data_IF_567804262073
#
_entry.id   IF_567804262073
#
_cell.length_a   1.000
_cell.length_b   1.000
_cell.length_c   1.000
_cell.angle_alpha   90.00
_cell.angle_beta   90.00
_cell.angle_gamma   90.00
#
_symmetry.space_group_name_H-M   'P 1'
#
loop_
_entity.id
_entity.type
_entity.pdbx_description
1 polymer ?
#
# COMPACT_ATOMS: atom_id res chain seq x y z
N UNK A 1 -2.67 12.69 -68.86
CA UNK A 1 -3.57 13.29 -68.05
C UNK A 1 -2.85 12.03 -66.74
N UNK A 2 -2.23 12.66 -65.42
CA UNK A 2 -1.68 11.87 -64.93
C UNK A 2 -2.71 11.90 -63.57
N UNK A 3 -3.37 11.14 -62.97
CA UNK A 3 -4.78 11.15 -61.93
C UNK A 3 -3.25 11.24 -60.42
N UNK A 4 -3.36 12.34 -60.31
CA UNK A 4 -2.85 12.32 -58.61
C UNK A 4 -3.82 11.86 -57.67
N UNK A 5 -2.57 10.95 -57.32
CA UNK A 5 -3.50 10.27 -56.12
C UNK A 5 -3.78 10.86 -55.26
N UNK A 6 -4.88 11.77 -54.67
CA UNK A 6 -5.48 12.36 -53.87
C UNK A 6 -5.74 11.64 -52.46
N UNK A 7 -5.63 10.05 -52.06
CA UNK A 7 -6.04 9.82 -50.85
C UNK A 7 -5.62 9.39 -49.93
N UNK A 8 -4.12 10.29 -49.75
CA UNK A 8 -3.47 10.36 -48.21
C UNK A 8 -4.59 10.51 -47.16
N UNK A 9 -5.04 10.05 -46.57
CA UNK A 9 -5.22 10.49 -45.63
C UNK A 9 -4.17 10.91 -44.74
N UNK A 10 -4.04 12.06 -43.95
CA UNK A 10 -3.48 12.42 -43.12
C UNK A 10 -2.94 11.86 -42.29
N UNK A 11 -1.69 11.72 -41.44
CA UNK A 11 -1.34 10.67 -40.62
C UNK A 11 -1.47 10.90 -39.49
N UNK A 12 -2.14 11.75 -38.95
CA UNK A 12 -2.90 12.39 -37.62
C UNK A 12 -4.05 11.23 -37.38
N UNK A 13 -4.74 10.43 -38.57
CA UNK A 13 -5.87 9.72 -38.16
C UNK A 13 -5.55 8.27 -38.22
N UNK A 14 -4.46 7.81 -38.39
CA UNK A 14 -3.67 6.38 -38.27
C UNK A 14 -4.12 5.73 -36.92
N UNK A 15 -4.46 4.32 -36.98
CA UNK A 15 -4.69 3.41 -36.00
C UNK A 15 -3.89 3.85 -34.40
N UNK A 16 -2.41 3.91 -34.99
CA UNK A 16 -1.26 4.18 -33.95
C UNK A 16 -1.61 5.73 -33.17
N UNK A 17 -2.14 6.74 -33.87
CA UNK A 17 -2.39 7.88 -33.39
C UNK A 17 -3.17 8.01 -32.68
N UNK A 18 -4.40 7.23 -33.18
CA UNK A 18 -5.49 7.18 -31.77
C UNK A 18 -5.14 6.29 -30.52
N UNK A 19 -4.78 5.14 -31.15
CA UNK A 19 -3.96 4.41 -29.72
C UNK A 19 -3.14 5.06 -28.80
N UNK A 20 -2.48 6.12 -28.96
CA UNK A 20 -1.82 6.95 -28.73
C UNK A 20 -2.49 8.08 -27.90
N UNK A 21 -3.34 8.40 -28.37
CA UNK A 21 -3.95 9.39 -28.16
C UNK A 21 -5.45 9.03 -26.55
N UNK A 22 -5.64 7.28 -26.45
CA UNK A 22 -6.52 6.77 -25.97
C UNK A 22 -5.64 6.30 -24.80
N UNK A 23 -4.03 6.50 -24.93
CA UNK A 23 -3.81 5.99 -23.57
C UNK A 23 -3.71 6.93 -23.02
N UNK A 24 -5.09 6.58 -21.31
CA UNK A 24 -4.74 7.39 -20.26
C UNK A 24 -3.49 7.25 -19.53
N UNK A 25 -2.72 8.66 -19.60
CA UNK A 25 -1.53 8.86 -18.90
C UNK A 25 -1.40 8.79 -17.60
N UNK A 26 -2.56 8.34 -16.83
CA UNK A 26 -2.74 8.40 -15.66
C UNK A 26 -2.94 6.65 -15.62
N UNK A 27 -2.24 5.90 -16.53
CA UNK A 27 -2.48 4.64 -16.05
C UNK A 27 -1.71 3.88 -15.31
N UNK A 28 -2.07 3.57 -14.19
CA UNK A 28 -0.80 3.44 -13.10
C UNK A 28 0.61 2.05 -14.02
N UNK A 29 -0.48 1.12 -14.73
CA UNK A 29 0.45 0.26 -15.58
C UNK A 29 1.50 0.93 -16.37
N UNK A 30 1.56 1.98 -16.83
CA UNK A 30 2.72 2.41 -17.95
C UNK A 30 3.48 3.58 -17.08
N UNK A 31 3.25 3.36 -15.44
CA UNK A 31 4.26 4.28 -14.87
C UNK A 31 5.34 3.48 -14.20
N UNK A 32 6.54 4.11 -13.46
CA UNK A 32 7.40 2.77 -13.18
C UNK A 32 7.39 3.15 -12.61
N UNK A 33 7.76 1.21 -11.83
CA UNK A 33 7.69 0.74 -10.22
C UNK A 33 7.98 1.71 -8.99
N UNK A 34 9.11 2.21 -9.22
CA UNK A 34 9.27 3.21 -8.53
C UNK A 34 8.40 4.13 -8.19
N UNK A 35 7.79 4.93 -8.94
CA UNK A 35 6.87 6.08 -8.71
C UNK A 35 5.64 6.04 -8.25
N UNK A 36 4.96 4.06 -8.70
CA UNK A 36 4.18 4.05 -8.26
C UNK A 36 4.51 3.75 -6.44
N UNK A 37 5.61 3.30 -6.31
CA UNK A 37 6.21 3.25 -4.71
C UNK A 37 5.91 4.64 -3.73
N UNK A 38 6.22 5.69 -4.54
CA UNK A 38 5.88 6.62 -3.68
C UNK A 38 4.85 7.08 -3.78
N UNK A 39 3.58 7.20 -4.32
CA UNK A 39 2.02 7.15 -4.39
C UNK A 39 1.44 6.19 -3.38
N UNK A 40 2.30 5.06 -3.11
CA UNK A 40 1.53 3.72 -2.08
C UNK A 40 1.87 4.37 -1.00
N UNK A 41 2.79 4.48 -0.71
CA UNK A 41 3.62 4.86 0.69
C UNK A 41 3.11 6.03 0.86
N UNK A 42 2.82 7.20 0.43
CA UNK A 42 2.46 8.64 0.54
C UNK A 42 0.71 8.61 1.05
N UNK A 43 0.01 7.43 -0.03
CA UNK A 43 -1.45 6.67 0.26
C UNK A 43 -1.51 6.10 1.22
N UNK A 44 -0.90 5.50 1.83
CA UNK A 44 -0.67 4.32 2.56
C UNK A 44 -0.63 5.30 4.25
N UNK A 45 -0.32 6.34 4.02
CA UNK A 45 0.42 6.96 5.19
C UNK A 45 -0.88 7.76 5.31
N UNK A 46 -1.32 8.86 4.30
CA UNK A 46 -2.22 9.89 4.64
C UNK A 46 -3.76 9.20 4.35
N UNK A 47 -3.99 7.95 3.98
CA UNK A 47 -5.47 7.13 3.82
C UNK A 47 -5.76 6.07 4.87
N UNK A 48 -4.49 5.26 4.99
CA UNK A 48 -4.81 4.27 5.79
C UNK A 48 -4.11 4.19 6.90
N UNK A 49 -2.70 5.38 7.43
CA UNK A 49 -2.60 5.31 8.74
C UNK A 49 -3.31 6.69 9.44
N UNK A 50 -3.44 7.86 8.62
CA UNK A 50 -3.77 8.80 9.00
C UNK A 50 -5.11 9.37 8.93
N UNK A 51 -5.96 8.84 8.13
CA UNK A 51 -7.20 8.93 7.50
C UNK A 51 -8.27 8.77 8.47
N UNK A 52 -9.42 8.46 7.71
CA UNK A 52 -10.60 8.21 8.20
C UNK A 52 -10.73 7.09 9.32
N UNK A 53 -10.14 5.67 9.23
CA UNK A 53 -9.70 4.94 9.82
C UNK A 53 -9.15 4.79 11.00
N UNK A 54 -8.25 5.79 11.42
CA UNK A 54 -8.05 6.17 12.33
C UNK A 54 -8.65 7.31 13.57
N UNK A 55 -9.12 8.51 12.18
CA UNK A 55 -9.70 9.39 13.03
C UNK A 55 -11.18 8.58 13.95
N UNK A 56 -11.72 7.76 12.64
CA UNK A 56 -13.07 7.43 13.75
C UNK A 56 -12.96 6.32 14.80
N UNK A 57 -11.94 5.47 14.48
CA UNK A 57 -11.31 4.33 15.12
C UNK A 57 -10.89 5.01 16.76
N UNK A 58 -9.98 6.35 17.29
CA UNK A 58 -9.86 6.65 18.06
C UNK A 58 -10.55 7.05 18.96
N UNK A 59 -12.35 7.75 18.13
CA UNK A 59 -13.31 8.31 18.79
C UNK A 59 -13.93 7.22 19.35
N UNK A 60 -14.45 6.18 18.59
CA UNK A 60 -15.04 4.78 19.07
C UNK A 60 -14.39 3.79 20.28
N UNK A 61 -13.17 4.45 20.18
CA UNK A 61 -12.24 3.57 21.07
C UNK A 61 -12.09 4.45 22.46
N UNK A 62 -12.57 5.37 22.19
CA UNK A 62 -12.83 6.74 23.20
C UNK A 62 -11.28 7.00 23.82
N UNK A 63 -10.44 6.86 22.89
CA UNK A 63 -8.75 7.72 22.71
C UNK A 63 -9.00 9.38 22.32
N UNK A 64 -9.96 9.74 21.72
CA UNK A 64 -10.11 11.03 21.78
C UNK A 64 -11.50 11.12 21.78
N UNK A 65 -12.29 12.25 21.89
CA UNK A 65 -13.30 13.29 21.80
C UNK A 65 -14.00 13.87 20.60
N UNK A 66 -15.17 13.06 20.10
CA UNK A 66 -15.61 13.57 18.41
C UNK A 66 -16.35 14.93 19.34
N UNK A 67 -15.71 16.28 19.10
CA UNK A 67 -16.83 17.88 20.13
C UNK A 67 -17.64 17.81 18.58
N UNK A 68 -17.01 17.69 17.05
CA UNK A 68 -18.08 18.28 16.27
C UNK A 68 -18.46 18.06 14.68
N UNK A 69 -19.48 18.22 14.26
CA UNK A 69 -20.11 17.42 12.87
C UNK A 69 -19.69 15.63 13.29
N UNK A 70 -19.12 15.13 12.66
CA UNK A 70 -19.14 13.09 11.72
C UNK A 70 -18.90 12.64 13.11
N UNK A 71 -17.38 13.33 13.59
CA UNK A 71 -16.78 12.79 15.00
C UNK A 71 -17.91 13.14 16.15
N UNK A 72 -18.56 14.18 16.22
CA UNK A 72 -19.54 14.24 17.35
C UNK A 72 -20.93 13.03 17.09
N UNK A 73 -20.79 12.43 16.09
CA UNK A 73 -21.62 11.59 15.57
C UNK A 73 -21.58 10.08 16.33
N UNK A 74 -20.06 10.12 15.87
CA UNK A 74 -19.43 8.65 16.57
C UNK A 74 -19.03 9.04 17.64
N UNK A 75 -19.08 9.84 18.26
CA UNK A 75 -18.64 10.12 19.73
C UNK A 75 -20.16 9.35 20.73
N UNK A 76 -21.42 10.00 19.80
CA UNK A 76 -22.67 9.97 20.37
C UNK A 76 -23.51 8.79 20.19
N UNK A 77 -22.60 7.92 18.95
CA UNK A 77 -23.20 6.82 18.32
C UNK A 77 -24.53 7.13 17.93
N UNK A 78 -24.55 8.22 17.47
CA UNK A 78 -25.88 8.82 16.80
C UNK A 78 -25.95 8.37 15.20
N UNK A 79 -26.79 8.28 14.64
CA UNK A 79 -26.59 8.39 12.78
C UNK A 79 -25.26 7.29 12.45
N UNK A 80 -25.31 6.43 12.53
CA UNK A 80 -24.16 5.03 12.32
C UNK A 80 -24.27 5.07 10.97
N UNK A 81 -23.52 5.12 10.40
CA UNK A 81 -23.07 5.23 8.95
C UNK A 81 -24.07 4.54 7.86
N UNK A 82 -25.04 4.90 7.59
CA UNK A 82 -25.33 4.37 6.18
C UNK A 82 -24.53 4.17 5.22
N UNK A 83 -23.91 3.03 4.40
CA UNK A 83 -23.62 2.91 3.10
C UNK A 83 -22.29 3.93 2.25
N UNK A 84 -22.58 5.08 3.23
CA UNK A 84 -21.85 5.91 2.52
C UNK A 84 -21.06 7.40 3.28
N UNK A 85 -20.54 7.09 4.27
CA UNK A 85 -20.16 8.60 5.22
C UNK A 85 -19.04 8.30 5.86
N UNK A 86 -19.01 7.49 6.62
CA UNK A 86 -17.70 7.01 7.66
C UNK A 86 -16.26 6.66 6.92
N UNK A 87 -16.60 5.34 6.32
CA UNK A 87 -15.57 4.38 6.01
C UNK A 87 -15.50 4.46 4.17
N UNK A 88 -16.11 4.99 4.04
CA UNK A 88 -16.40 4.99 2.25
C UNK A 88 -14.85 5.79 1.66
N UNK A 89 -14.50 6.61 1.77
CA UNK A 89 -13.14 7.69 1.28
C UNK A 89 -12.06 6.27 1.67
N UNK A 90 -11.73 5.48 2.97
CA UNK A 90 -10.76 5.00 3.53
C UNK A 90 -11.00 3.61 2.70
N UNK A 91 -11.85 3.16 2.03
CA UNK A 91 -12.23 1.92 1.27
C UNK A 91 -11.62 2.06 0.08
N UNK A 92 -11.83 3.16 -0.63
CA UNK A 92 -11.67 2.93 -1.69
C UNK A 92 -10.46 3.83 -1.79
N UNK A 93 -9.96 4.27 -0.95
CA UNK A 93 -8.02 4.43 -0.93
C UNK A 93 -7.56 3.23 -0.87
N UNK A 94 -8.03 2.85 0.46
CA UNK A 94 -7.39 1.36 0.57
C UNK A 94 -7.11 0.26 -0.32
N UNK A 95 -8.05 0.24 -1.15
CA UNK A 95 -8.39 -0.73 -2.10
C UNK A 95 -7.85 -0.45 -3.83
N UNK A 96 -7.36 1.29 -3.34
CA UNK A 96 -6.56 1.67 -4.63
C UNK A 96 -5.24 1.00 -4.30
N UNK A 97 -4.57 1.21 -3.05
CA UNK A 97 -3.51 0.84 -2.27
C UNK A 97 -2.81 -0.40 -2.94
N UNK A 98 -4.07 -1.42 -2.45
CA UNK A 98 -4.31 -2.91 -3.05
C UNK A 98 -3.46 -3.04 -3.95
N UNK A 99 -4.33 -2.85 -4.91
CA UNK A 99 -4.39 -2.56 -6.42
C UNK A 99 -3.12 -2.51 -6.75
N UNK A 100 -2.49 -0.98 -6.48
CA UNK A 100 -1.27 -0.39 -7.01
C UNK A 100 0.09 -1.50 -6.81
N UNK A 101 -0.03 -1.50 -5.24
CA UNK A 101 0.82 -2.68 -4.67
C UNK A 101 1.04 -4.00 -5.85
N UNK A 102 -0.59 -4.54 -5.91
CA UNK A 102 -0.17 -5.83 -6.83
C UNK A 102 0.43 -5.36 -8.13
N UNK A 103 -0.17 -4.19 -8.83
CA UNK A 103 0.61 -3.81 -10.11
C UNK A 103 2.34 -3.48 -10.01
N UNK A 104 2.60 -3.30 -8.62
CA UNK A 104 3.74 -3.06 -8.44
C UNK A 104 4.80 -4.42 -8.90
N UNK A 105 4.01 -5.48 -7.88
CA UNK A 105 4.48 -6.69 -7.80
C UNK A 105 4.75 -7.60 -9.07
N UNK A 106 3.74 -7.34 -9.63
CA UNK A 106 3.43 -7.89 -11.18
C UNK A 106 5.02 -7.36 -11.98
N UNK A 107 5.36 -6.15 -12.27
CA UNK A 107 5.99 -5.56 -12.53
C UNK A 107 7.34 -5.93 -12.45
N UNK A 108 7.48 -5.96 -11.07
CA UNK A 108 8.98 -6.58 -10.65
C UNK A 108 9.16 -8.39 -10.86
N UNK A 109 8.35 -8.99 -11.69
CA UNK A 109 8.03 -10.15 -12.09
C UNK A 109 8.10 -10.67 -13.57
N UNK A 110 7.43 -9.35 -14.02
CA UNK A 110 7.10 -10.18 -15.38
C UNK A 110 7.24 -9.04 -16.33
N UNK A 111 6.98 -7.97 -16.07
CA UNK A 111 7.72 -6.54 -17.15
C UNK A 111 9.67 -6.80 -17.38
N UNK A 112 9.06 -7.02 -18.42
CA UNK A 112 11.06 -7.34 -19.14
C UNK A 112 12.00 -6.47 -18.62
N UNK A 113 11.47 -4.72 -18.60
CA UNK A 113 12.37 -3.77 -18.02
C UNK A 113 12.40 -2.96 -16.72
N UNK A 114 11.46 -4.17 -15.71
CA UNK A 114 11.74 -3.83 -14.51
C UNK A 114 11.52 -5.03 -13.60
N UNK A 115 11.58 -6.09 -14.40
CA UNK A 115 12.22 -7.56 -14.09
C UNK A 115 12.82 -8.00 -13.33
N UNK A 116 13.72 -8.54 -11.91
CA UNK A 116 14.28 -8.45 -10.91
C UNK A 116 14.91 -7.19 -9.96
N UNK A 117 13.81 -6.33 -10.22
CA UNK A 117 13.66 -5.13 -9.30
C UNK A 117 13.22 -5.78 -7.70
N UNK A 118 13.97 -6.52 -6.97
CA UNK A 118 14.01 -7.13 -6.05
C UNK A 118 13.42 -6.14 -4.17
N UNK A 119 14.29 -4.91 -4.80
CA UNK A 119 13.96 -4.14 -3.20
C UNK A 119 12.32 -3.31 -3.62
N UNK A 120 11.90 -3.12 -4.78
CA UNK A 120 11.17 -2.51 -4.98
C UNK A 120 9.88 -3.26 -4.62
N UNK A 121 10.12 -4.61 -5.03
CA UNK A 121 9.00 -5.49 -4.85
C UNK A 121 8.75 -5.95 -3.48
N UNK A 122 9.81 -6.21 -2.85
CA UNK A 122 9.76 -6.22 -1.67
C UNK A 122 9.19 -5.16 -0.47
N UNK A 123 9.22 -4.20 -0.91
CA UNK A 123 8.56 -2.09 -0.55
C UNK A 123 7.20 -2.64 -0.66
N UNK A 124 6.97 -3.30 -2.39
CA UNK A 124 5.25 -3.11 -2.56
C UNK A 124 4.75 -4.18 -1.61
N UNK A 125 5.07 -5.60 -1.33
CA UNK A 125 4.53 -6.48 -0.62
C UNK A 125 4.60 -6.31 0.88
N UNK A 126 5.36 -5.16 1.54
CA UNK A 126 5.33 -5.22 2.83
C UNK A 126 4.13 -4.14 2.74
N UNK A 127 3.78 -2.91 2.29
CA UNK A 127 2.54 -1.91 1.91
C UNK A 127 1.56 -2.83 1.43
N UNK A 128 1.63 -3.73 0.78
CA UNK A 128 0.41 -4.75 0.80
C UNK A 128 -0.12 -5.28 1.98
N UNK A 129 0.66 -6.21 2.76
CA UNK A 129 0.57 -6.69 3.88
C UNK A 129 -0.44 -5.54 4.90
N UNK A 130 0.41 -4.89 4.80
CA UNK A 130 -0.01 -3.37 5.59
C UNK A 130 -1.68 -3.27 5.35
N UNK A 131 -1.73 -2.70 4.20
CA UNK A 131 -2.77 -2.46 4.01
C UNK A 131 -3.99 -3.89 3.71
N UNK A 132 -3.64 -4.54 3.66
CA UNK A 132 -4.48 -6.04 3.78
C UNK A 132 -4.73 -6.45 5.19
N UNK A 133 -4.05 -6.17 6.06
CA UNK A 133 -4.13 -6.15 7.65
C UNK A 133 -5.02 -5.91 7.71
N UNK A 134 -5.22 -4.17 7.36
CA UNK A 134 -5.80 -2.89 7.93
C UNK A 134 -7.60 -3.60 7.60
N UNK A 135 -7.82 -3.69 6.28
CA UNK A 135 -8.98 -4.28 5.49
C UNK A 135 -9.42 -5.47 6.46
N UNK A 136 -8.22 -6.52 6.67
CA UNK A 136 -8.97 -8.09 7.48
C UNK A 136 -9.36 -6.97 9.06
N UNK A 137 -8.82 -6.23 9.50
CA UNK A 137 -9.05 -5.99 11.16
C UNK A 137 -10.64 -4.79 10.78
N UNK A 138 -10.46 -4.38 10.29
CA UNK A 138 -11.40 -3.33 9.87
C UNK A 138 -13.06 -3.74 9.67
N UNK A 139 -12.56 -4.60 8.31
CA UNK A 139 -14.21 -5.36 7.70
C UNK A 139 -14.31 -6.68 7.69
N UNK A 140 -13.26 -7.38 8.51
CA UNK A 140 -13.54 -9.11 8.45
C UNK A 140 -12.72 -9.57 7.22
N UNK A 141 -14.06 -10.45 6.43
CA UNK A 141 -14.51 -11.04 5.46
C UNK A 141 -14.68 -10.18 4.59
N UNK A 142 -13.55 -9.88 3.68
CA UNK A 142 -13.65 -8.83 2.74
C UNK A 142 -12.97 -9.67 0.97
N UNK A 143 -13.37 -8.64 -0.04
CA UNK A 143 -12.44 -8.99 -1.21
C UNK A 143 -10.60 -8.67 -0.81
N UNK A 144 -10.13 -9.67 -1.21
CA UNK A 144 -8.51 -9.71 -1.36
C UNK A 144 -7.91 -10.20 -2.73
N UNK A 145 -7.90 -11.32 -2.35
CA UNK A 145 -7.05 -12.37 -3.20
C UNK A 145 -7.10 -11.53 -4.74
N UNK A 146 -8.36 -11.42 -5.34
CA UNK A 146 -9.08 -11.11 -6.87
C UNK A 146 -8.58 -9.84 -6.75
N UNK A 147 -8.76 -8.97 -5.64
CA UNK A 147 -9.00 -7.50 -5.98
C UNK A 147 -7.17 -6.96 -6.55
N UNK A 148 -7.84 -6.09 -7.58
CA UNK A 148 -6.81 -5.39 -8.30
C UNK A 148 -5.79 -6.53 -8.97
N UNK A 149 -6.56 -7.02 -9.57
CA UNK A 149 -5.29 -8.18 -10.36
C UNK A 149 -6.00 -7.39 -12.05
N UNK A 150 -5.20 -6.98 -13.03
CA UNK A 150 -5.24 -6.71 -14.52
C UNK A 150 -5.17 -8.04 -15.44
N UNK A 151 -6.00 -7.77 -16.07
CA UNK A 151 -5.89 -8.20 -17.70
C UNK A 151 -4.42 -7.13 -18.49
N UNK A 152 -4.37 -8.09 -19.30
CA UNK A 152 -2.84 -7.26 -20.55
C UNK A 152 -3.17 -5.79 -20.81
N UNK A 153 -4.61 -5.63 -21.11
CA UNK A 153 -5.01 -4.54 -21.64
C UNK A 153 -5.61 -3.17 -20.68
N UNK A 154 -5.26 -3.60 -19.04
CA UNK A 154 -5.58 -2.65 -17.81
C UNK A 154 -6.65 -3.26 -17.53
N UNK A 155 -7.44 -3.51 -17.96
CA UNK A 155 -8.83 -3.69 -17.51
C UNK A 155 -9.07 -4.62 -16.64
N UNK A 156 -9.36 -4.75 -15.36
CA UNK A 156 -9.71 -5.72 -14.52
C UNK A 156 -10.11 -6.84 -14.44
N UNK A 157 -9.42 -7.98 -13.76
CA UNK A 157 -9.66 -9.13 -14.21
C UNK A 157 -10.97 -10.17 -13.56
N UNK A 158 -11.30 -9.68 -12.67
CA UNK A 158 -12.54 -9.75 -11.51
C UNK A 158 -13.19 -8.58 -11.68
N UNK A 159 -14.39 -8.61 -12.37
CA UNK A 159 -15.55 -7.58 -12.10
C UNK A 159 -15.90 -7.68 -10.72
N UNK A 160 -16.43 -8.86 -10.48
CA UNK A 160 -16.77 -9.34 -9.03
C UNK A 160 -15.83 -10.12 -8.18
N UNK A 161 -15.11 -9.64 -7.65
CA UNK A 161 -14.18 -10.21 -6.86
C UNK A 161 -14.66 -11.20 -5.62
N UNK A 162 -14.30 -11.99 -5.09
CA UNK A 162 -15.00 -13.52 -4.35
C UNK A 162 -14.80 -12.60 -3.06
N UNK A 163 -15.32 -12.23 -1.99
CA UNK A 163 -14.73 -12.40 -0.33
C UNK A 163 -14.70 -13.55 0.14
N UNK A 164 -13.10 -13.47 0.36
CA UNK A 164 -11.95 -14.16 1.22
C UNK A 164 -12.25 -14.00 2.48
N UNK A 165 -12.40 -15.08 3.36
CA UNK A 165 -12.40 -14.97 4.47
C UNK A 165 -10.70 -14.11 6.00
N UNK A 166 -11.59 -13.71 6.37
CA UNK A 166 -10.49 -12.71 7.14
C UNK A 166 -8.84 -13.35 7.85
N UNK A 167 -9.27 -14.77 7.75
CA UNK A 167 -8.35 -15.59 8.27
C UNK A 167 -7.47 -15.89 6.54
N UNK A 168 -8.01 -16.41 5.56
CA UNK A 168 -7.83 -16.10 4.59
C UNK A 168 -6.15 -14.96 3.77
N UNK A 169 -7.56 -13.90 4.16
CA UNK A 169 -6.32 -12.27 4.43
C UNK A 169 -5.10 -12.86 4.95
N UNK A 170 -5.66 -12.83 6.67
CA UNK A 170 -3.90 -13.11 7.30
C UNK A 170 -3.38 -14.05 6.62
N UNK A 171 -3.40 -14.88 6.13
CA UNK A 171 -2.53 -15.57 5.42
C UNK A 171 -1.81 -15.23 4.43
N UNK A 172 -2.38 -14.41 3.46
CA UNK A 172 -1.80 -14.26 2.55
C UNK A 172 -0.77 -12.51 3.13
N UNK A 173 -1.17 -11.95 3.80
CA UNK A 173 -0.63 -10.99 4.69
C UNK A 173 0.87 -11.56 5.22
N UNK A 174 1.31 -12.36 5.84
CA UNK A 174 2.38 -13.01 6.33
C UNK A 174 3.01 -13.33 5.54
N UNK A 175 2.30 -14.59 4.24
CA UNK A 175 3.16 -15.00 3.06
C UNK A 175 3.86 -13.65 2.29
N UNK A 176 3.25 -12.72 1.76
CA UNK A 176 3.91 -11.55 1.46
C UNK A 176 4.96 -10.89 2.36
N UNK A 177 4.97 -10.70 3.66
CA UNK A 177 5.99 -10.58 4.69
C UNK A 177 7.09 -11.43 4.34
N UNK A 178 6.75 -12.43 4.16
CA UNK A 178 8.18 -14.07 3.95
C UNK A 178 8.52 -13.87 2.99
N UNK A 179 7.90 -13.50 1.85
CA UNK A 179 8.45 -13.12 0.32
C UNK A 179 9.48 -12.00 0.41
N UNK A 180 8.95 -10.84 0.76
CA UNK A 180 9.81 -9.59 1.28
C UNK A 180 11.01 -9.74 2.05
N UNK A 181 10.72 -10.56 2.86
CA UNK A 181 12.11 -10.89 3.39
C UNK A 181 12.84 -11.94 3.06
N UNK A 182 12.50 -12.93 2.38
CA UNK A 182 13.02 -13.82 1.50
C UNK A 182 14.12 -12.56 0.43
N UNK A 183 13.33 -12.06 -0.38
CA UNK A 183 13.51 -11.27 -1.27
C UNK A 183 14.78 -9.96 -0.74
N UNK A 184 14.71 -9.35 0.14
CA UNK A 184 15.59 -8.79 0.97
C UNK A 184 16.74 -9.67 1.88
N UNK A 185 16.58 -10.79 0.93
CA UNK A 185 17.76 -12.00 1.31
C UNK A 185 18.44 -11.76 3.44
N UNK A 186 17.30 -11.36 4.29
CA UNK A 186 17.71 -11.27 5.65
C UNK A 186 19.22 -10.71 5.76
N UNK A 187 19.66 -10.08 5.13
CA UNK A 187 20.74 -9.40 4.80
C UNK A 187 20.89 -8.02 5.07
N UNK A 188 22.51 -7.83 5.40
CA UNK A 188 23.17 -6.56 6.22
C UNK A 188 22.96 -6.02 4.82
N UNK A 189 22.43 -4.63 5.21
CA UNK A 189 22.49 -3.28 4.06
C UNK A 189 24.05 -3.28 3.29
N UNK A 190 24.71 -4.17 3.54
CA UNK A 190 25.92 -4.10 2.60
C UNK A 190 26.10 -5.55 2.13
N UNK A 191 24.83 -5.75 1.59
CA UNK A 191 24.73 -7.02 0.36
C UNK A 191 24.78 -6.24 -1.13
N UNK A 192 25.75 -5.57 -1.56
CA UNK A 192 26.16 -5.38 -3.30
C UNK A 192 25.46 -6.23 -3.82
N UNK A 193 24.32 -6.04 -4.42
CA UNK A 193 23.64 -6.85 -5.24
C UNK A 193 22.12 -6.95 -5.22
N UNK A 194 21.30 -6.01 -4.01
CA UNK A 194 20.19 -6.10 -3.85
C UNK A 194 19.64 -5.26 -5.05
N UNK A 195 18.65 -5.58 -6.34
CA UNK A 195 18.48 -4.95 -7.27
C UNK A 195 17.25 -4.02 -7.02
N UNK A 196 17.34 -2.60 -7.77
CA UNK A 196 16.04 -1.93 -7.81
C UNK A 196 15.83 -1.36 -6.32
N UNK A 197 16.86 -0.45 -6.33
CA UNK A 197 16.37 0.21 -4.77
C UNK A 197 15.54 1.36 -5.11
N UNK A 198 14.79 1.83 -4.50
CA UNK A 198 13.70 2.80 -4.94
C UNK A 198 14.26 4.19 -4.76
N UNK A 199 15.38 4.67 -4.11
CA UNK A 199 16.46 5.82 -4.01
C UNK A 199 15.55 6.95 -3.51
N UNK A 200 15.27 8.20 -3.63
CA UNK A 200 14.72 9.17 -2.96
C UNK A 200 13.42 9.02 -3.28
N UNK A 201 13.02 8.03 -3.99
CA UNK A 201 11.28 8.36 -4.40
C UNK A 201 10.54 7.27 -3.68
N UNK A 202 11.46 6.70 -2.66
CA UNK A 202 10.91 6.23 -1.45
C UNK A 202 10.66 7.03 -0.26
N UNK A 203 9.99 8.33 0.21
CA UNK A 203 9.87 9.03 1.00
C UNK A 203 9.92 8.57 2.65
N UNK A 204 9.78 7.28 2.96
CA UNK A 204 10.13 6.77 4.46
C UNK A 204 11.84 6.67 3.95
N UNK A 205 12.17 5.64 3.77
CA UNK A 205 13.54 5.15 3.57
C UNK A 205 14.66 5.86 2.58
N UNK A 206 13.73 6.62 1.50
CA UNK A 206 14.62 6.78 0.67
C UNK A 206 15.86 7.89 0.38
N UNK A 207 16.16 8.46 1.95
CA UNK A 207 17.24 9.70 1.94
C UNK A 207 19.06 8.83 2.13
N UNK A 208 18.30 7.02 2.74
CA UNK A 208 20.15 6.62 2.32
C UNK A 208 19.66 5.43 1.50
N UNK A 209 19.69 5.34 0.29
CA UNK A 209 19.73 4.54 -0.58
C UNK A 209 20.49 3.08 0.01
N UNK A 210 21.51 3.37 0.29
CA UNK A 210 22.54 1.85 1.16
C UNK A 210 21.84 1.60 2.45
N UNK A 211 21.18 2.07 3.58
CA UNK A 211 20.08 1.32 4.07
C UNK A 211 19.10 1.05 4.25
N UNK A 212 18.14 1.61 2.92
CA UNK A 212 17.03 1.41 2.60
C UNK A 212 16.77 -0.21 2.65
N UNK A 213 16.87 -1.22 2.33
CA UNK A 213 16.93 -2.38 2.19
C UNK A 213 16.80 -3.10 3.47
N UNK A 214 17.88 -2.34 4.20
CA UNK A 214 17.86 -3.23 5.75
C UNK A 214 16.56 -2.48 6.36
N UNK A 215 16.12 -1.39 6.14
CA UNK A 215 15.24 -0.87 7.40
C UNK A 215 13.56 -1.36 6.76
N UNK A 216 13.52 -1.58 5.53
CA UNK A 216 12.36 -1.89 5.03
C UNK A 216 12.47 -3.53 5.42
N UNK A 217 13.72 -4.34 5.45
CA UNK A 217 13.55 -5.41 6.51
C UNK A 217 13.10 -5.74 8.07
N UNK A 218 13.22 -4.58 8.49
CA UNK A 218 13.20 -4.60 9.99
C UNK A 218 11.96 -4.50 10.17
N UNK A 219 11.76 -3.35 9.01
CA UNK A 219 9.59 -2.94 9.01
C UNK A 219 9.15 -4.55 8.74
N UNK A 220 9.31 -5.47 7.81
CA UNK A 220 9.16 -6.43 7.50
C UNK A 220 8.47 -6.97 9.18
N UNK A 221 9.71 -7.22 9.57
CA UNK A 221 9.93 -8.23 11.16
C UNK A 221 9.05 -7.41 11.96
N UNK A 222 9.01 -6.44 12.08
CA UNK A 222 8.17 -5.16 12.84
C UNK A 222 6.45 -6.05 12.96
N UNK A 223 6.27 -5.35 11.34
CA UNK A 223 4.50 -6.04 10.96
C UNK A 223 4.63 -7.69 11.31
N UNK A 224 5.56 -8.38 11.42
CA UNK A 224 5.53 -10.17 11.64
C UNK A 224 5.10 -10.46 12.57
N UNK A 225 5.57 -9.71 14.17
CA UNK A 225 5.80 -9.58 15.29
C UNK A 225 4.00 -9.23 15.70
N UNK A 226 3.99 -8.15 15.21
CA UNK A 226 2.79 -7.44 15.69
C UNK A 226 1.29 -8.21 15.08
N UNK A 227 1.53 -8.95 13.64
CA UNK A 227 0.60 -9.61 13.22
C UNK A 227 0.50 -11.25 14.19
N UNK A 228 1.41 -11.66 14.17
CA UNK A 228 1.69 -12.99 15.01
C UNK A 228 1.37 -12.84 16.28
N UNK A 229 1.42 -11.66 17.07
CA UNK A 229 1.10 -11.24 17.93
C UNK A 229 -0.96 -10.65 18.08
N UNK A 230 -0.90 -10.31 17.36
CA UNK A 230 -2.38 -9.99 16.91
C UNK A 230 -3.38 -11.41 16.86
N UNK A 231 -2.37 -12.94 15.93
CA UNK A 231 -3.55 -14.02 15.76
C UNK A 231 -3.30 -14.90 16.77
N UNK A 232 -2.49 -14.41 18.23
CA UNK A 232 -1.88 -15.05 18.91
C UNK A 232 -3.08 -16.26 19.82
N UNK A 233 -4.36 -15.54 19.92
CA UNK A 233 -5.27 -16.06 20.75
C UNK A 233 -6.20 -17.37 19.71
N UNK A 234 -5.81 -17.19 18.26
CA UNK A 234 -6.54 -18.06 17.48
C UNK A 234 -4.86 -19.52 16.95
N UNK A 235 -4.10 -18.98 17.35
CA UNK A 235 -2.83 -19.72 17.27
C UNK A 235 -2.84 -21.55 17.61
N UNK A 236 -2.64 -22.00 17.46
CA UNK A 236 -2.91 -23.67 17.48
C UNK A 236 -1.47 -23.91 18.77
N UNK A 237 -0.58 -23.31 18.30
CA UNK A 237 0.61 -23.31 19.59
C UNK A 237 1.12 -21.88 20.19
N UNK A 238 0.85 -21.55 20.84
CA UNK A 238 0.90 -20.45 21.13
C UNK A 238 2.25 -19.63 21.60
N UNK A 239 3.02 -21.00 22.57
CA UNK A 239 4.45 -21.15 23.15
C UNK A 239 5.35 -21.32 21.36
N UNK A 240 5.25 -21.58 21.03
CA UNK A 240 5.46 -21.34 19.33
C UNK A 240 5.66 -19.92 18.77
N UNK A 241 4.77 -19.10 18.69
CA UNK A 241 4.18 -18.02 18.00
C UNK A 241 5.10 -17.18 19.23
N UNK A 242 4.99 -17.23 20.81
CA UNK A 242 5.42 -15.94 21.21
C UNK A 242 7.32 -16.07 20.98
N UNK A 243 7.58 -17.37 20.94
CA UNK A 243 9.00 -17.23 20.37
C UNK A 243 9.37 -16.93 19.03
N UNK A 244 8.48 -17.21 17.93
CA UNK A 244 8.77 -16.58 16.89
C UNK A 244 8.91 -14.90 17.10
N UNK A 245 7.62 -14.45 18.08
CA UNK A 245 7.71 -13.24 18.17
C UNK A 245 8.72 -12.28 18.96
N UNK A 246 9.39 -13.07 19.41
CA UNK A 246 10.61 -12.54 20.00
C UNK A 246 11.52 -12.62 19.27
N UNK A 247 11.50 -13.91 18.77
CA UNK A 247 12.93 -14.11 17.04
C UNK A 247 12.42 -12.51 16.38
N UNK A 248 10.96 -12.24 15.45
CA UNK A 248 11.03 -11.09 15.06
C UNK A 248 10.96 -9.80 15.83
N UNK A 249 11.36 -9.54 16.51
CA UNK A 249 11.65 -8.40 17.47
C UNK A 249 12.89 -8.36 17.57
N UNK A 250 13.83 -9.05 17.98
CA UNK A 250 14.90 -9.21 17.52
C UNK A 250 15.47 -8.55 16.61
N UNK A 251 15.28 -8.57 15.52
CA UNK A 251 15.45 -8.50 13.89
C UNK A 251 14.81 -7.42 13.26
N UNK A 252 14.15 -6.72 14.25
CA UNK A 252 13.38 -5.56 13.63
C UNK A 252 14.12 -4.00 14.60
N UNK A 253 12.91 -3.14 14.45
CA UNK A 253 13.86 -1.99 14.88
C UNK A 253 14.37 -1.89 16.06
N UNK A 254 15.96 -1.65 16.42
CA UNK A 254 16.51 -1.61 17.60
C UNK A 254 17.07 -0.16 18.21
N UNK A 255 16.68 1.04 16.92
CA UNK A 255 17.27 2.86 17.29
C UNK A 255 16.10 3.45 16.83
N UNK A 256 15.43 4.32 17.49
CA UNK A 256 14.32 5.69 16.85
C UNK A 256 14.46 6.04 15.60
N UNK A 257 15.81 6.17 15.01
CA UNK A 257 16.07 6.54 13.90
C UNK A 257 15.72 5.47 12.51
N UNK A 258 15.90 4.39 13.35
CA UNK A 258 15.33 3.42 11.66
C UNK A 258 14.04 3.33 11.54
N UNK A 259 13.08 4.32 12.47
CA UNK A 259 11.51 4.35 12.21
C UNK A 259 10.69 3.95 10.91
N UNK A 260 9.74 3.16 10.86
CA UNK A 260 8.72 3.11 9.25
C UNK A 260 7.87 4.60 9.98
N UNK A 261 8.52 5.46 9.04
CA UNK A 261 7.76 7.17 9.45
C UNK A 261 7.36 7.79 7.81
N UNK A 262 6.35 8.49 7.52
CA UNK A 262 6.45 9.11 7.02
C UNK A 262 6.55 10.88 7.28
N UNK A 263 7.84 11.64 7.21
CA UNK A 263 8.18 12.60 7.69
C UNK A 263 8.42 13.77 6.64
N UNK A 264 7.47 13.98 6.04
CA UNK A 264 7.39 15.55 4.78
C UNK A 264 6.57 16.36 5.34
N UNK A 265 5.96 16.82 6.30
CA UNK A 265 5.09 17.01 6.63
C UNK A 265 6.25 18.78 7.01
N UNK A 266 5.56 20.23 6.56
CA UNK A 266 6.12 21.20 6.92
C UNK A 266 5.44 22.09 7.65
N UNK A 267 4.10 21.95 7.74
CA UNK A 267 3.36 22.76 8.91
C UNK A 267 2.52 23.77 8.34
N UNK A 268 2.75 23.93 6.85
CA UNK A 268 1.96 24.84 5.86
C UNK A 268 1.19 24.55 5.30
N UNK A 269 2.32 23.73 3.86
CA UNK A 269 1.80 23.43 2.72
C UNK A 269 1.51 21.82 2.94
N UNK A 270 2.02 21.00 3.38
CA UNK A 270 1.81 19.91 3.50
C UNK A 270 1.60 19.31 4.84
N UNK A 271 0.47 19.24 5.49
CA UNK A 271 -0.29 19.27 6.77
C UNK A 271 -0.09 17.92 6.95
N UNK A 272 -0.32 17.81 8.79
CA UNK A 272 -0.41 16.37 8.68
C UNK A 272 -1.86 15.52 8.87
N UNK A 273 -2.80 14.62 8.44
CA UNK A 273 -3.89 14.48 7.99
C UNK A 273 -4.27 14.66 9.36
N UNK A 274 -4.36 14.49 10.41
CA UNK A 274 -5.33 14.82 12.35
C UNK A 274 -4.39 16.58 12.64
N UNK A 275 -3.76 17.04 11.75
CA UNK A 275 -3.58 18.60 11.80
C UNK A 275 -4.17 19.02 10.89
N UNK A 276 -4.42 18.57 10.24
CA UNK A 276 -5.18 19.51 8.37
C UNK A 276 -6.39 19.35 9.18
N UNK A 277 -7.58 18.25 9.53
CA UNK A 277 -8.47 18.13 10.05
C UNK A 277 -8.88 19.17 11.11
N UNK A 278 -7.90 19.61 12.17
CA UNK A 278 -8.69 19.97 13.22
C UNK A 278 -8.23 21.44 13.01
N UNK A 279 -7.45 22.00 11.84
CA UNK A 279 -6.58 23.43 11.63
C UNK A 279 -7.48 24.10 10.44
N UNK A 280 -7.72 23.25 9.33
CA UNK A 280 -8.87 23.99 8.59
C UNK A 280 -10.42 23.84 8.87
N UNK A 281 -10.80 23.66 9.59
CA UNK A 281 -12.33 23.21 10.35
C UNK A 281 -12.49 24.22 11.56
N UNK A 282 -11.76 24.80 11.94
CA UNK A 282 -12.09 25.80 13.30
C UNK A 282 -12.25 27.34 12.76
#
# INVERSE_FOLDING_TARGET
>A
WALTDSNRRPSACTEDAMDKVNKNPNNPQDAPAKFLITDLGVSTAFSTVGGDFSLYSSVYMEHEAGIGNQLYRAEVRSGEPTTATTYNNAWISVYANIKNAKIVINKCQEDPSEKGNVVTEAIARILLAYNGAVVADVFGDTPFSETGILNPDGTPMYMQPKIDSQESIYKEVMQNLDDAITLLKDGTAEDEGLSGAVGSKDLIYGSDPDAQAGLWLKTAYALKARYTMRLLNKSANQTTDLQNILTYVSKSFTDASEECKLDIYDGDSQLNPLWAFSYSRN
#
